data_IF_152663248705
#
_entry.id   IF_152663248705
#
_cell.length_a   1.000
_cell.length_b   1.000
_cell.length_c   1.000
_cell.angle_alpha   90.00
_cell.angle_beta   90.00
_cell.angle_gamma   90.00
#
_symmetry.space_group_name_H-M   'P 1'
#
loop_
_entity.id
_entity.type
_entity.pdbx_description
1 polymer ?
#
# COMPACT_ATOMS: atom_id res chain seq x y z
N UNK A 1 -4.98 0.17 -5.17
CA UNK A 1 -5.10 1.02 -4.59
C UNK A 1 -5.36 2.18 -4.88
N UNK A 2 -6.42 3.07 -4.52
CA UNK A 2 -7.15 4.73 -5.19
C UNK A 2 -6.68 5.55 -3.80
N UNK A 3 -6.79 7.01 -4.21
CA UNK A 3 -6.50 7.89 -3.92
C UNK A 3 -8.26 8.98 -4.22
N UNK A 4 -8.03 9.88 -3.06
CA UNK A 4 -9.39 10.84 -2.98
C UNK A 4 -8.68 11.95 -2.48
N UNK A 5 -9.70 13.45 -3.02
CA UNK A 5 -9.82 14.54 -1.84
C UNK A 5 -10.48 13.35 -0.73
N UNK A 6 -10.43 14.78 0.21
CA UNK A 6 -11.03 14.44 1.69
C UNK A 6 -12.78 14.59 1.83
N UNK A 7 -12.96 15.18 0.49
CA UNK A 7 -14.53 15.23 -0.29
C UNK A 7 -14.95 14.27 -0.42
N UNK A 8 -14.25 13.20 -1.32
CA UNK A 8 -14.56 12.09 -2.06
C UNK A 8 -14.65 12.07 -3.49
N UNK A 9 -13.75 13.42 -3.54
CA UNK A 9 -13.71 13.88 -5.57
C UNK A 9 -12.26 13.38 -5.68
N UNK A 10 -12.18 13.43 -7.12
CA UNK A 10 -10.72 12.90 -7.45
C UNK A 10 -10.33 11.46 -7.42
N UNK A 11 -10.84 10.52 -7.14
CA UNK A 11 -10.41 9.33 -7.33
C UNK A 11 -9.84 9.03 -8.50
N UNK A 12 -8.70 8.34 -7.90
CA UNK A 12 -7.17 8.04 -9.02
C UNK A 12 -7.28 6.85 -8.35
N UNK A 13 -6.78 6.17 -9.32
CA UNK A 13 -6.28 4.53 -8.97
C UNK A 13 -4.81 4.55 -9.49
N UNK A 14 -3.90 4.70 -8.07
CA UNK A 14 -2.67 4.59 -8.28
C UNK A 14 -1.47 3.22 -8.28
N UNK A 15 -2.12 1.99 -7.95
CA UNK A 15 -1.69 0.96 -8.13
C UNK A 15 -2.81 -0.12 -8.14
N UNK A 16 -2.79 -1.02 -10.20
CA UNK A 16 -3.93 -1.56 -10.12
C UNK A 16 -3.30 -3.43 -9.62
N UNK A 17 -4.19 -4.23 -9.89
CA UNK A 17 -3.55 -5.66 -9.75
C UNK A 17 -3.37 -6.06 -8.35
N UNK A 18 -3.82 -5.13 -6.88
CA UNK A 18 -3.17 -5.90 -5.52
C UNK A 18 -4.72 -6.40 -5.59
N UNK A 19 -4.58 -7.69 -4.59
CA UNK A 19 -5.63 -8.99 -4.99
C UNK A 19 -6.35 -8.82 -3.30
N UNK A 20 -6.16 -8.73 -2.11
CA UNK A 20 -6.96 -8.23 -0.82
C UNK A 20 -6.18 -7.38 -0.14
N UNK A 21 -5.92 -6.05 -0.14
CA UNK A 21 -5.51 -5.36 0.04
C UNK A 21 -6.03 -4.52 2.03
N UNK A 22 -5.31 -4.70 2.91
CA UNK A 22 -5.91 -4.85 3.77
C UNK A 22 -5.43 -3.61 4.74
N UNK A 23 -4.57 -3.57 5.10
CA UNK A 23 -3.53 -2.18 5.93
C UNK A 23 -2.78 -1.42 4.51
N UNK A 24 -2.96 0.17 5.29
CA UNK A 24 -1.59 0.68 4.59
C UNK A 24 -0.79 1.77 5.54
N UNK A 25 -0.50 2.14 5.28
CA UNK A 25 0.58 3.02 6.50
C UNK A 25 1.72 4.31 5.08
N UNK A 26 1.77 5.31 5.63
CA UNK A 26 2.26 6.45 4.60
C UNK A 26 3.08 7.48 5.00
N UNK A 27 4.38 7.17 4.71
CA UNK A 27 5.64 8.08 4.97
C UNK A 27 5.50 9.36 4.39
N UNK A 28 4.75 9.99 4.39
CA UNK A 28 5.13 11.69 3.85
C UNK A 28 6.04 12.03 3.43
N UNK A 29 7.43 12.26 4.67
CA UNK A 29 8.53 13.00 4.84
C UNK A 29 9.51 12.20 3.26
N UNK A 30 9.12 10.75 3.33
CA UNK A 30 9.85 9.95 2.29
C UNK A 30 9.68 9.69 1.11
N UNK A 31 7.89 10.29 1.02
CA UNK A 31 7.24 10.24 -0.36
C UNK A 31 6.92 8.77 -0.26
N UNK A 32 6.73 7.66 0.41
CA UNK A 32 6.31 6.29 0.01
C UNK A 32 4.89 6.42 0.92
N UNK A 33 4.55 4.90 0.41
CA UNK A 33 3.22 4.44 1.04
C UNK A 33 3.65 3.02 1.12
N UNK A 34 3.03 2.21 1.83
CA UNK A 34 3.37 0.67 2.50
C UNK A 34 1.66 0.41 2.34
N UNK A 35 1.54 -1.10 1.84
CA UNK A 35 0.36 -1.62 1.86
C UNK A 35 0.96 -3.23 1.98
N UNK A 36 -0.53 -4.09 2.75
CA UNK A 36 -0.70 -4.96 2.76
C UNK A 36 -1.23 -5.66 2.05
N UNK A 37 -0.89 -6.89 1.19
CA UNK A 37 -1.85 -7.69 0.33
C UNK A 37 -1.83 -8.87 0.48
N UNK A 38 -3.26 -9.09 1.76
CA UNK A 38 -3.44 -10.28 2.13
C UNK A 38 -3.32 -11.66 1.38
N UNK A 39 -4.24 -11.33 0.16
CA UNK A 39 -4.59 -12.28 -1.33
C UNK A 39 -3.27 -12.93 -1.91
N UNK A 40 -2.01 -11.93 -1.74
CA UNK A 40 -0.78 -12.26 -2.50
C UNK A 40 0.07 -12.14 -1.35
N UNK A 41 -0.10 -13.05 0.17
CA UNK A 41 1.09 -12.75 1.22
C UNK A 41 2.09 -12.37 0.88
N UNK A 42 1.76 -10.69 0.79
CA UNK A 42 2.90 -9.59 0.73
C UNK A 42 2.78 -8.44 1.45
N UNK A 43 3.52 -7.40 2.00
CA UNK A 43 3.99 -6.38 2.46
C UNK A 43 4.30 -5.41 0.81
N UNK A 44 4.09 -4.76 0.48
CA UNK A 44 4.64 -3.87 -0.74
C UNK A 44 4.43 -2.24 -0.60
N UNK A 45 5.30 -1.71 -0.83
CA UNK A 45 5.43 -0.15 -1.31
C UNK A 45 5.74 0.75 -2.99
N UNK A 46 5.20 1.76 -3.05
CA UNK A 46 5.75 2.75 -3.97
C UNK A 46 5.51 4.01 -3.31
N UNK A 47 5.92 5.03 -4.63
CA UNK A 47 5.80 6.04 -4.53
C UNK A 47 4.37 6.34 -3.81
N UNK A 48 4.08 7.93 -3.41
CA UNK A 48 2.85 8.35 -2.80
C UNK A 48 1.74 8.60 -4.53
N UNK A 49 2.58 8.51 -5.64
CA UNK A 49 2.23 8.77 -6.88
C UNK A 49 1.88 7.34 -7.78
N UNK A 50 1.72 6.21 -6.90
CA UNK A 50 1.67 5.02 -7.26
C UNK A 50 2.60 3.95 -8.22
N UNK A 51 3.87 5.09 -9.02
CA UNK A 51 5.23 4.43 -9.54
C UNK A 51 5.97 3.69 -8.32
N UNK A 52 6.95 2.96 -9.23
CA UNK A 52 8.07 2.21 -8.23
C UNK A 52 6.98 1.01 -7.34
N UNK A 53 6.06 0.40 -7.67
CA UNK A 53 6.28 -1.10 -6.82
C UNK A 53 7.07 -1.65 -6.88
N UNK A 54 6.87 -2.12 -5.30
CA UNK A 54 8.45 -3.24 -4.93
C UNK A 54 7.82 -4.08 -4.03
N UNK A 55 8.08 -5.28 -3.61
CA UNK A 55 8.25 -6.28 -2.92
C UNK A 55 8.49 -6.42 -1.64
N UNK A 56 8.51 -5.84 -0.19
CA UNK A 56 9.04 -5.70 1.07
C UNK A 56 9.55 -6.96 1.61
N UNK A 57 8.55 -7.33 1.82
CA UNK A 57 8.29 -8.81 2.36
C UNK A 57 7.42 -9.83 1.20
N UNK A 58 7.58 -11.11 1.23
CA UNK A 58 7.26 -12.19 0.17
C UNK A 58 6.83 -13.57 0.60
N UNK A 59 7.46 -13.85 2.02
CA UNK A 59 8.02 -14.94 2.58
C UNK A 59 7.25 -15.07 4.40
N UNK A 60 6.99 -16.20 5.27
CA UNK A 60 6.67 -15.88 6.10
C UNK A 60 5.17 -15.38 6.67
N UNK A 61 4.70 -14.90 5.77
CA UNK A 61 3.39 -14.68 5.64
C UNK A 61 2.46 -15.38 5.66
N UNK A 62 1.14 -15.41 6.18
CA UNK A 62 -0.33 -16.30 5.90
C UNK A 62 -1.33 -15.92 5.87
N UNK A 63 -1.91 -14.14 6.59
CA UNK A 63 -2.49 -13.64 6.95
C UNK A 63 -2.66 -12.41 7.74
N UNK A 64 -1.51 -11.55 6.82
CA UNK A 64 -0.98 -10.26 6.98
C UNK A 64 -2.03 -9.25 7.03
N UNK A 65 -2.58 -8.01 7.93
CA UNK A 65 -3.74 -7.34 7.96
C UNK A 65 -3.39 -6.11 8.45
N UNK A 66 -2.39 -5.90 9.27
CA UNK A 66 -2.27 -4.24 9.74
C UNK A 66 -1.08 -4.06 9.44
N UNK A 67 -0.69 -2.78 9.44
CA UNK A 67 1.18 -2.42 9.17
C UNK A 67 1.06 -0.85 9.73
N UNK A 68 2.37 -0.68 10.21
CA UNK A 68 2.73 0.86 11.03
C UNK A 68 4.02 0.81 10.82
N UNK A 69 4.15 2.35 10.35
CA UNK A 69 5.71 3.02 10.36
C UNK A 69 5.99 3.36 11.67
N UNK A 70 7.25 3.12 12.07
CA UNK A 70 8.05 3.86 13.08
C UNK A 70 9.39 4.60 12.87
N UNK A 71 9.17 5.69 13.26
CA UNK A 71 10.23 6.64 12.78
C UNK A 71 11.35 7.06 13.93
#
# INVERSE_FOLDING_TARGET
>A
MQRANLNGTGVEDLVTGVTDPRGIALDISGGKMYWVDNGADKIQRANLNGTGVEDVLTTGLTTPIGIALNF
#
